data_IF_305819312207
#
_entry.id   IF_305819312207
#
_cell.length_a   1.000
_cell.length_b   1.000
_cell.length_c   1.000
_cell.angle_alpha   90.00
_cell.angle_beta   90.00
_cell.angle_gamma   90.00
#
_symmetry.space_group_name_H-M   'P 1'
#
loop_
_entity.id
_entity.type
_entity.pdbx_description
1 polymer ?
#
# COMPACT_ATOMS: atom_id res chain seq x y z
N UNK A 1 -12.57 7.50 16.39
CA UNK A 1 -11.47 8.30 16.83
C UNK A 1 -10.01 7.62 16.92
N UNK A 2 -10.25 6.44 17.62
CA UNK A 2 -9.19 5.29 18.06
C UNK A 2 -7.92 5.53 16.23
N UNK A 3 -9.04 5.34 15.61
CA UNK A 3 -8.22 4.79 13.71
C UNK A 3 -7.66 5.92 13.17
N UNK A 4 -8.20 7.24 13.95
CA UNK A 4 -8.09 8.91 13.13
C UNK A 4 -6.59 8.89 13.78
N UNK A 5 -6.51 8.87 14.59
CA UNK A 5 -5.58 9.02 15.98
C UNK A 5 -4.18 8.40 15.40
N UNK A 6 -4.49 6.74 15.32
CA UNK A 6 -3.26 6.25 15.21
C UNK A 6 -3.05 6.73 13.53
N UNK A 7 -3.94 6.45 12.91
CA UNK A 7 -3.54 7.16 10.91
C UNK A 7 -2.59 8.49 11.16
N UNK A 8 -3.10 9.96 11.99
CA UNK A 8 -2.55 11.13 12.12
C UNK A 8 -1.20 11.00 12.70
N UNK A 9 -0.56 10.09 13.54
CA UNK A 9 -0.14 10.02 14.20
C UNK A 9 1.58 9.08 14.04
N UNK A 10 0.73 8.17 12.96
CA UNK A 10 1.77 7.27 12.39
C UNK A 10 2.24 7.60 11.49
N UNK A 11 1.43 8.39 10.31
CA UNK A 11 1.95 9.60 9.48
C UNK A 11 2.95 10.67 9.53
N UNK A 12 2.45 11.26 10.89
CA UNK A 12 3.50 11.77 11.11
C UNK A 12 4.96 11.47 11.67
N UNK A 13 5.00 10.30 11.94
CA UNK A 13 6.10 9.50 12.63
C UNK A 13 6.95 9.35 11.17
N UNK A 14 6.47 8.43 10.33
CA UNK A 14 6.21 7.70 8.88
C UNK A 14 7.31 9.02 8.09
N UNK A 15 6.95 9.95 8.79
CA UNK A 15 7.96 11.27 7.60
C UNK A 15 9.01 11.63 8.53
N UNK A 16 9.26 11.61 9.75
CA UNK A 16 10.48 11.82 10.53
C UNK A 16 11.33 10.93 10.32
N UNK A 17 10.62 9.39 10.00
CA UNK A 17 11.52 7.74 9.81
C UNK A 17 11.96 7.81 8.40
N UNK A 18 10.89 8.24 7.47
CA UNK A 18 11.52 8.24 5.94
C UNK A 18 12.73 8.89 5.53
N UNK A 19 12.71 10.39 6.50
CA UNK A 19 13.92 11.62 5.81
C UNK A 19 14.83 11.27 6.68
N UNK A 20 14.90 9.93 7.53
CA UNK A 20 16.16 10.26 8.57
C UNK A 20 16.30 8.98 8.47
N UNK A 21 15.85 8.09 6.92
CA UNK A 21 16.43 6.83 6.18
C UNK A 21 16.85 7.08 5.12
N UNK A 22 16.53 8.16 4.28
CA UNK A 22 17.73 8.58 3.30
C UNK A 22 18.75 9.14 3.76
N UNK A 23 19.10 9.07 4.95
CA UNK A 23 20.44 9.91 5.30
C UNK A 23 21.13 8.86 6.25
N UNK A 24 20.60 7.95 6.98
CA UNK A 24 21.34 6.85 7.62
C UNK A 24 21.38 5.49 7.53
N UNK A 25 20.48 4.85 6.38
CA UNK A 25 20.14 3.66 5.76
C UNK A 25 18.41 3.68 5.38
N UNK A 26 18.57 2.48 4.71
CA UNK A 26 16.84 1.74 4.73
C UNK A 26 17.03 0.61 5.77
N UNK A 27 17.59 -0.14 5.92
CA UNK A 27 18.04 -1.36 6.80
C UNK A 27 17.74 -1.16 8.44
N UNK A 28 18.28 0.22 8.30
CA UNK A 28 17.98 0.67 10.30
C UNK A 28 16.58 1.16 9.90
N UNK A 29 15.84 1.58 8.84
CA UNK A 29 14.15 1.93 8.99
C UNK A 29 13.38 1.04 9.18
N UNK A 30 13.51 -0.10 7.98
CA UNK A 30 12.76 -1.60 7.93
C UNK A 30 12.90 -1.84 9.50
N UNK A 31 14.33 -2.01 9.76
CA UNK A 31 14.10 -3.06 11.39
C UNK A 31 13.69 -2.24 12.60
N UNK A 32 13.23 -0.82 12.51
CA UNK A 32 12.61 -0.16 13.09
C UNK A 32 11.53 -0.09 12.99
N UNK A 33 10.92 -0.49 12.23
CA UNK A 33 9.28 -0.75 11.50
C UNK A 33 8.75 -2.13 12.14
N UNK A 34 9.70 -3.11 11.59
CA UNK A 34 9.67 -4.22 12.72
C UNK A 34 9.63 -4.42 14.26
N UNK A 35 10.51 -4.03 15.21
CA UNK A 35 10.46 -3.53 16.01
C UNK A 35 9.46 -2.96 16.69
N UNK A 36 8.74 -2.15 16.39
CA UNK A 36 7.27 -1.73 16.97
C UNK A 36 6.14 -1.81 16.81
N UNK A 37 6.46 -3.49 15.85
CA UNK A 37 5.27 -4.29 15.48
C UNK A 37 5.52 -5.49 16.55
N UNK A 38 6.66 -5.91 16.75
CA UNK A 38 7.57 -7.20 17.76
C UNK A 38 6.74 -6.47 19.14
N UNK A 39 7.06 -5.14 19.48
CA UNK A 39 6.79 -4.61 20.79
C UNK A 39 5.16 -4.44 21.59
N UNK A 40 4.43 -4.02 20.12
CA UNK A 40 3.08 -3.93 20.39
C UNK A 40 2.62 -5.22 20.15
N UNK A 41 3.06 -6.59 19.68
CA UNK A 41 2.69 -8.01 19.81
C UNK A 41 2.91 -8.54 21.51
N UNK A 42 4.04 -8.37 21.86
CA UNK A 42 4.39 -8.50 22.94
C UNK A 42 3.63 -8.11 24.15
N UNK A 43 3.11 -6.42 24.16
CA UNK A 43 2.24 -6.11 24.95
C UNK A 43 0.73 -6.82 25.21
N UNK A 44 0.55 -6.97 23.56
CA UNK A 44 -0.96 -7.45 23.42
C UNK A 44 -0.84 -9.07 23.91
N UNK A 45 0.22 -9.81 23.99
CA UNK A 45 0.71 -11.13 24.61
C UNK A 45 0.31 -10.89 26.01
N UNK A 46 1.32 -9.69 26.44
CA UNK A 46 1.15 -9.97 28.15
C UNK A 46 -0.30 -9.29 28.94
N UNK A 47 -0.59 -8.32 27.80
CA UNK A 47 -2.16 -8.03 28.74
C UNK A 47 -3.46 -8.86 28.67
N UNK A 48 -2.84 -9.92 27.30
CA UNK A 48 -3.71 -10.94 26.95
C UNK A 48 -4.02 -12.13 28.26
N UNK A 49 -2.78 -12.34 29.05
CA UNK A 49 -2.07 -12.92 29.95
C UNK A 49 -2.97 -12.83 31.50
N UNK A 50 -3.68 -11.70 31.66
CA UNK A 50 -4.08 -11.05 32.72
C UNK A 50 -5.38 -11.07 32.58
N UNK A 51 -5.81 -11.75 33.39
CA UNK A 51 -7.58 -12.14 33.04
C UNK A 51 -8.40 -11.22 34.03
N UNK A 52 -8.01 -10.03 34.66
CA UNK A 52 -8.69 -9.17 35.26
C UNK A 52 -8.18 -7.42 34.94
N UNK A 53 -8.43 -7.21 33.90
CA UNK A 53 -7.73 -5.98 33.15
C UNK A 53 -8.52 -5.31 32.27
N UNK A 54 -8.51 -3.77 32.99
CA UNK A 54 -9.94 -2.78 32.48
C UNK A 54 -9.07 -3.12 30.45
N UNK A 55 -10.03 -3.52 29.52
CA UNK A 55 -10.05 -2.56 28.28
C UNK A 55 -9.62 -1.99 27.68
N UNK A 56 -9.06 -0.86 28.32
CA UNK A 56 -8.08 0.39 27.96
C UNK A 56 -6.70 -0.26 28.04
N UNK A 57 -6.24 -1.17 28.75
CA UNK A 57 -4.77 -1.41 28.28
C UNK A 57 -4.29 -2.26 27.51
N UNK A 58 -5.69 -2.64 26.07
CA UNK A 58 -5.32 -3.03 24.56
C UNK A 58 -4.71 -1.61 24.05
N UNK A 59 -4.74 -0.64 24.64
CA UNK A 59 -4.95 0.83 23.39
C UNK A 59 -3.09 1.09 23.93
N UNK A 60 -2.59 0.02 25.14
CA UNK A 60 -0.58 0.51 25.19
C UNK A 60 -0.23 -0.11 24.29
N UNK A 61 -0.55 -0.80 23.11
CA UNK A 61 0.27 -1.23 22.51
C UNK A 61 0.23 -0.69 21.22
N UNK A 62 -0.81 0.65 20.97
CA UNK A 62 -0.50 1.55 19.84
C UNK A 62 0.44 2.21 20.11
N UNK A 63 1.50 2.37 21.51
CA UNK A 63 2.03 3.47 21.56
C UNK A 63 3.74 3.06 20.78
N UNK A 64 4.39 1.92 21.16
CA UNK A 64 5.09 1.58 20.03
C UNK A 64 4.84 1.43 18.55
N UNK A 65 3.88 1.42 18.81
CA UNK A 65 3.50 1.08 16.83
C UNK A 65 3.13 2.32 16.57
N UNK A 66 2.58 3.55 16.88
CA UNK A 66 2.79 4.91 15.91
C UNK A 66 3.96 5.32 16.46
N UNK A 67 4.77 5.04 17.37
CA UNK A 67 6.28 5.81 17.32
C UNK A 67 6.72 5.38 16.65
N UNK A 68 6.80 4.40 16.08
CA UNK A 68 7.54 3.28 14.88
C UNK A 68 6.95 3.37 13.18
N UNK A 69 6.14 4.57 13.40
CA UNK A 69 5.84 4.64 12.02
C UNK A 69 4.45 3.70 11.52
N UNK A 70 4.36 2.71 12.30
CA UNK A 70 3.15 1.53 11.89
C UNK A 70 3.31 1.00 10.95
N UNK A 71 2.13 0.13 9.83
CA UNK A 71 2.44 -0.25 8.88
C UNK A 71 3.02 0.71 7.94
N UNK A 72 2.78 2.16 7.72
CA UNK A 72 3.47 3.25 7.17
C UNK A 72 4.80 2.96 6.95
N UNK A 73 5.66 3.01 7.98
CA UNK A 73 6.86 2.98 8.19
C UNK A 73 7.34 1.92 7.35
N UNK A 74 7.02 0.77 7.53
CA UNK A 74 7.48 -0.76 7.09
C UNK A 74 7.42 -0.52 5.54
N UNK A 75 6.14 -0.28 5.46
CA UNK A 75 5.93 -0.50 3.39
C UNK A 75 6.35 0.66 2.88
N UNK A 76 6.69 1.82 3.70
CA UNK A 76 7.38 2.70 3.10
C UNK A 76 9.20 2.01 2.74
N UNK A 77 9.71 1.73 3.56
CA UNK A 77 11.18 1.20 3.46
C UNK A 77 11.32 -0.29 2.46
N UNK A 78 9.95 -0.95 2.69
CA UNK A 78 10.15 -2.12 1.67
C UNK A 78 9.96 -1.38 -0.05
N UNK A 79 9.11 -0.38 -0.18
CA UNK A 79 9.06 0.13 -1.46
C UNK A 79 10.22 1.08 -1.31
N UNK A 80 11.08 1.51 -1.05
CA UNK A 80 12.23 2.60 -1.05
C UNK A 80 13.07 1.22 -1.64
N UNK A 81 13.51 0.62 -0.80
CA UNK A 81 14.76 -0.51 -0.59
C UNK A 81 14.43 -1.60 -2.25
N UNK A 82 13.13 -1.59 -2.30
CA UNK A 82 12.81 -2.09 -4.05
C UNK A 82 13.16 -1.12 -4.93
N UNK A 83 12.78 0.71 -4.89
CA UNK A 83 13.05 0.99 -5.98
C UNK A 83 14.72 1.36 -6.12
N UNK A 84 15.26 1.12 -4.72
CA UNK A 84 17.12 1.31 -4.84
C UNK A 84 17.92 0.32 -5.44
N UNK A 85 17.08 -0.77 -5.19
CA UNK A 85 17.78 -2.43 -5.79
C UNK A 85 17.93 -2.85 -6.87
N UNK A 86 16.28 -1.85 -7.68
CA UNK A 86 15.80 -3.16 -8.76
C UNK A 86 16.06 -2.59 -9.98
N UNK A 87 16.58 -2.23 -11.24
CA UNK A 87 16.85 -1.81 -12.55
C UNK A 87 15.32 -1.37 -12.70
N UNK A 88 14.71 -0.09 -13.51
CA UNK A 88 13.64 0.64 -13.78
C UNK A 88 12.76 -0.25 -14.77
N UNK A 89 13.21 -1.34 -15.74
CA UNK A 89 12.40 -2.01 -16.73
C UNK A 89 11.65 -2.99 -15.89
N UNK A 90 12.50 -3.71 -14.57
CA UNK A 90 11.90 -4.74 -13.84
C UNK A 90 10.96 -4.29 -12.28
N UNK A 91 10.85 -2.75 -12.13
CA UNK A 91 10.32 -2.47 -10.73
C UNK A 91 8.75 -3.01 -10.74
N UNK A 92 8.20 -3.05 -11.68
CA UNK A 92 6.72 -3.14 -11.61
C UNK A 92 6.52 -4.23 -11.34
N UNK A 93 7.60 -5.39 -11.65
CA UNK A 93 7.16 -6.90 -11.66
C UNK A 93 7.41 -7.31 -9.85
N UNK A 94 8.50 -6.74 -9.27
CA UNK A 94 9.15 -7.42 -8.11
C UNK A 94 8.20 -6.67 -7.03
N UNK A 95 7.46 -4.82 -7.33
CA UNK A 95 6.31 -4.10 -6.56
C UNK A 95 4.89 -5.54 -6.80
N UNK A 96 4.99 -5.61 -8.01
CA UNK A 96 3.68 -7.08 -8.04
C UNK A 96 3.87 -7.76 -7.11
N UNK A 97 5.32 -8.85 -7.37
CA UNK A 97 5.29 -9.83 -6.16
C UNK A 97 5.53 -9.46 -4.76
N UNK A 98 6.04 -8.27 -4.51
CA UNK A 98 5.73 -7.63 -2.51
C UNK A 98 4.10 -7.91 -2.67
N UNK A 99 3.58 -7.37 -2.81
CA UNK A 99 2.17 -6.77 -2.87
C UNK A 99 1.42 -8.29 -3.00
N UNK A 100 1.66 -9.53 -4.04
CA UNK A 100 1.76 -10.75 -3.80
C UNK A 100 1.56 -11.52 -2.51
N UNK A 101 3.08 -11.47 -2.42
CA UNK A 101 3.63 -11.91 -0.63
C UNK A 101 2.66 -11.32 0.50
N UNK A 102 2.89 -10.09 0.41
CA UNK A 102 1.51 -9.19 1.56
C UNK A 102 0.09 -10.01 1.26
N UNK A 103 -0.25 -10.08 -0.15
CA UNK A 103 -1.59 -10.89 0.38
C UNK A 103 -1.91 -12.63 0.56
N UNK A 104 -0.67 -13.32 0.61
CA UNK A 104 -0.21 -14.60 0.87
C UNK A 104 -0.33 -14.34 2.07
N UNK A 105 0.50 -13.69 2.94
CA UNK A 105 0.51 -13.67 4.42
C UNK A 105 -0.94 -13.19 5.08
N UNK A 106 -1.81 -12.32 4.48
CA UNK A 106 -3.24 -11.65 4.65
C UNK A 106 -3.51 -13.11 5.20
N UNK A 107 -3.73 -13.63 3.57
CA UNK A 107 -5.18 -14.42 3.67
C UNK A 107 -4.43 -16.28 4.67
N UNK A 108 -3.07 -16.34 4.72
CA UNK A 108 -2.72 -17.66 5.84
C UNK A 108 -3.00 -16.74 7.21
N UNK A 109 -2.95 -15.39 7.37
CA UNK A 109 -3.00 -15.39 8.59
C UNK A 109 -4.74 -15.04 9.07
N UNK A 110 -5.44 -15.02 7.89
CA UNK A 110 -6.93 -14.67 8.14
C UNK A 110 -7.26 -15.92 8.57
N UNK A 111 -6.81 -17.11 7.69
CA UNK A 111 -7.55 -18.56 7.60
C UNK A 111 -7.40 -19.37 8.91
N UNK A 112 -5.68 -19.25 9.27
CA UNK A 112 -5.06 -19.78 10.34
C UNK A 112 -6.29 -19.25 11.33
N UNK A 113 -6.29 -17.88 11.62
CA UNK A 113 -6.28 -17.33 12.96
C UNK A 113 -7.71 -17.83 13.81
N UNK A 114 -8.77 -18.28 13.06
CA UNK A 114 -9.96 -18.37 13.75
C UNK A 114 -9.90 -19.75 13.94
N UNK A 115 -9.14 -21.16 13.58
CA UNK A 115 -9.09 -22.16 14.15
C UNK A 115 -8.15 -21.93 15.12
N UNK A 116 -6.81 -21.13 15.09
CA UNK A 116 -6.05 -21.18 16.56
C UNK A 116 -6.95 -20.57 17.88
N UNK A 117 -7.50 -19.33 17.36
CA UNK A 117 -8.37 -18.56 18.37
C UNK A 117 -9.30 -19.79 19.08
N UNK A 118 -10.08 -20.85 18.34
CA UNK A 118 -11.26 -21.55 18.90
C UNK A 118 -10.35 -22.45 19.83
N UNK A 119 -9.55 -23.52 19.19
CA UNK A 119 -8.63 -23.78 20.24
C UNK A 119 -8.11 -23.34 21.36
N UNK A 120 -7.30 -22.74 21.32
CA UNK A 120 -6.32 -22.70 22.49
C UNK A 120 -6.72 -20.88 22.76
N UNK A 121 -7.37 -20.00 22.50
CA UNK A 121 -7.42 -18.77 22.69
C UNK A 121 -6.88 -17.37 22.56
N UNK A 122 -7.38 -16.16 22.84
CA UNK A 122 -6.03 -15.01 22.20
C UNK A 122 -4.61 -14.80 22.81
N UNK A 123 -4.00 -15.46 23.92
CA UNK A 123 -2.93 -15.29 24.54
C UNK A 123 -2.39 -16.13 23.11
N UNK A 124 -2.36 -17.56 22.78
CA UNK A 124 -1.83 -18.38 21.91
C UNK A 124 -1.91 -17.94 20.87
N UNK A 125 -2.67 -16.85 20.21
CA UNK A 125 -2.42 -16.34 18.68
C UNK A 125 -1.91 -15.04 18.85
N UNK A 126 -1.45 -14.03 20.13
CA UNK A 126 -0.95 -13.06 19.92
C UNK A 126 0.66 -14.04 20.31
N UNK A 127 1.02 -14.96 21.00
CA UNK A 127 2.12 -16.24 21.09
C UNK A 127 3.01 -15.90 20.21
N UNK A 128 2.59 -16.66 18.63
CA UNK A 128 2.51 -16.96 17.71
C UNK A 128 2.93 -15.95 16.62
N UNK A 129 1.84 -14.38 16.70
CA UNK A 129 2.48 -13.72 16.29
C UNK A 129 3.80 -12.61 16.39
N UNK A 130 4.33 -13.03 17.88
CA UNK A 130 5.65 -12.48 18.59
C UNK A 130 6.32 -13.65 18.19
N UNK A 131 6.30 -14.72 18.12
CA UNK A 131 7.46 -15.32 17.28
C UNK A 131 7.58 -15.27 16.16
N UNK A 132 6.68 -15.10 14.90
CA UNK A 132 6.59 -14.82 13.52
C UNK A 132 7.63 -13.49 13.32
N UNK A 133 7.21 -12.42 13.87
CA UNK A 133 7.87 -11.26 14.42
C UNK A 133 8.90 -10.92 14.52
N UNK A 134 9.72 -11.96 15.86
CA UNK A 134 10.90 -12.41 16.06
C UNK A 134 11.93 -12.65 15.02
N UNK A 135 11.51 -13.77 14.07
CA UNK A 135 12.10 -14.86 13.12
C UNK A 135 11.95 -13.51 11.95
N UNK A 136 11.31 -12.67 11.62
CA UNK A 136 11.17 -11.92 10.54
C UNK A 136 12.43 -10.50 11.11
N UNK A 137 12.39 -10.17 12.28
CA UNK A 137 13.63 -9.05 12.82
C UNK A 137 14.93 -9.54 12.41
N UNK A 138 15.25 -11.45 12.98
CA UNK A 138 16.38 -12.16 12.88
C UNK A 138 16.41 -12.20 11.44
N UNK A 139 15.95 -12.38 10.89
CA UNK A 139 15.99 -12.55 9.27
C UNK A 139 15.88 -11.62 8.59
N UNK A 140 15.66 -10.26 8.81
CA UNK A 140 16.25 -8.89 8.48
C UNK A 140 17.41 -8.25 8.87
N UNK A 141 17.68 -8.93 10.13
CA UNK A 141 19.14 -8.50 10.66
C UNK A 141 20.06 -8.97 9.67
N UNK A 142 19.85 -10.47 9.23
CA UNK A 142 21.25 -11.16 8.90
C UNK A 142 21.15 -10.95 7.32
N UNK A 143 19.54 -10.88 6.78
CA UNK A 143 19.95 -11.25 5.18
C UNK A 143 19.67 -10.17 4.79
N UNK A 144 19.15 -9.06 4.86
CA UNK A 144 19.11 -7.57 4.19
C UNK A 144 20.55 -6.74 4.47
N UNK A 145 20.87 -6.57 3.09
CA UNK A 145 22.11 -5.50 2.98
C UNK A 145 21.64 -4.04 3.14
N UNK A 146 22.73 -3.16 3.42
CA UNK A 146 22.63 -1.86 3.26
C UNK A 146 22.35 -1.12 1.65
N UNK A 147 21.35 -0.53 1.63
CA UNK A 147 20.96 -0.07 0.20
C UNK A 147 21.63 0.98 -0.38
N UNK A 148 21.94 1.99 0.53
CA UNK A 148 22.10 3.07 0.59
C UNK A 148 23.83 3.20 1.05
N UNK A 149 24.51 3.82 0.14
CA UNK A 149 25.88 4.55 0.69
C UNK A 149 26.07 5.36 1.66
N UNK A 150 26.41 5.20 3.04
CA UNK A 150 26.11 5.65 4.31
C UNK A 150 27.34 6.93 4.24
N UNK A 151 27.38 8.10 3.30
CA UNK A 151 28.31 8.86 3.40
C UNK A 151 28.80 9.95 4.74
N UNK A 152 28.47 9.62 5.74
CA UNK A 152 28.27 9.80 7.46
C UNK A 152 28.30 8.96 8.36
N UNK A 153 29.66 8.53 9.16
CA UNK A 153 29.92 8.11 9.79
C UNK A 153 29.23 8.86 11.03
N UNK A 154 28.73 9.95 11.51
CA UNK A 154 27.91 10.43 12.91
C UNK A 154 26.81 9.91 12.98
N UNK A 155 26.79 8.61 13.51
CA UNK A 155 25.09 7.95 13.68
C UNK A 155 24.63 8.66 14.88
N UNK A 156 24.10 9.66 14.94
CA UNK A 156 23.41 11.10 15.40
C UNK A 156 21.54 10.17 15.87
N UNK A 157 21.29 9.43 16.38
CA UNK A 157 20.19 9.01 16.87
C UNK A 157 19.36 10.57 17.37
N UNK A 158 19.41 11.54 18.03
CA UNK A 158 18.99 12.51 18.31
C UNK A 158 18.22 13.09 16.75
N UNK A 159 19.19 13.13 15.68
CA UNK A 159 18.56 13.74 14.65
C UNK A 159 17.20 13.26 14.00
N UNK A 160 16.57 12.08 14.74
CA UNK A 160 15.15 11.21 14.38
C UNK A 160 14.12 12.49 14.79
N UNK A 161 14.57 13.38 16.29
CA UNK A 161 13.67 14.29 16.18
C UNK A 161 13.86 15.90 15.86
N UNK A 162 14.67 16.03 14.77
CA UNK A 162 14.68 17.32 14.02
C UNK A 162 13.69 17.69 13.36
N UNK A 163 13.17 18.86 13.10
CA UNK A 163 12.26 18.81 12.44
C UNK A 163 12.21 19.49 11.13
N UNK A 164 13.79 19.79 11.24
CA UNK A 164 14.48 20.03 9.53
C UNK A 164 13.99 19.66 8.67
N UNK A 165 14.24 17.85 8.52
CA UNK A 165 13.82 17.00 8.10
C UNK A 165 12.51 16.94 7.49
N UNK A 166 11.37 17.08 8.24
CA UNK A 166 10.12 17.57 7.87
C UNK A 166 9.65 18.77 7.10
N UNK A 167 10.71 19.43 7.63
CA UNK A 167 10.51 21.08 6.60
C UNK A 167 10.98 20.22 5.22
N UNK A 168 11.86 20.08 5.22
CA UNK A 168 12.81 19.61 3.86
C UNK A 168 12.17 18.37 2.93
N UNK A 169 11.16 17.81 3.77
CA UNK A 169 10.02 16.81 3.33
C UNK A 169 8.83 17.28 2.47
N UNK A 170 8.69 18.05 3.52
CA UNK A 170 7.38 18.90 2.90
C UNK A 170 7.82 19.78 1.63
N UNK A 171 8.86 20.46 1.68
CA UNK A 171 9.11 21.14 0.61
C UNK A 171 9.84 20.87 -0.44
N UNK A 172 9.87 19.49 -0.50
CA UNK A 172 10.19 18.50 -1.39
C UNK A 172 8.98 18.19 -2.25
N UNK A 173 8.11 17.69 -1.78
CA UNK A 173 6.37 17.89 -2.15
C UNK A 173 5.84 18.78 -2.86
N UNK A 174 6.64 20.15 -2.49
CA UNK A 174 5.93 21.64 -2.90
C UNK A 174 7.43 21.88 -3.99
N UNK A 175 8.27 21.70 -3.73
CA UNK A 175 9.88 21.52 -4.70
C UNK A 175 9.21 21.94 -5.85
N UNK A 176 9.65 23.15 -6.81
CA UNK A 176 9.67 23.17 -8.51
C UNK A 176 10.67 22.16 -8.61
N UNK A 177 9.80 21.30 -9.30
CA UNK A 177 10.69 20.15 -10.63
C UNK A 177 10.67 20.67 -12.11
N UNK A 178 11.39 20.83 -12.76
CA UNK A 178 11.43 20.99 -14.39
C UNK A 178 10.80 19.87 -14.57
N UNK A 179 10.30 20.03 -15.89
CA UNK A 179 8.98 19.25 -16.48
C UNK A 179 8.10 18.39 -16.01
N UNK A 180 7.45 19.37 -15.45
CA UNK A 180 5.82 19.26 -15.30
C UNK A 180 5.73 17.90 -14.50
N UNK A 181 7.03 17.46 -13.74
CA UNK A 181 7.42 16.36 -12.79
C UNK A 181 6.31 16.44 -11.44
N UNK A 182 6.48 17.20 -11.12
CA UNK A 182 5.42 17.90 -9.90
C UNK A 182 4.12 18.00 -9.89
N UNK A 183 3.48 17.91 -11.44
CA UNK A 183 2.04 17.44 -11.86
C UNK A 183 2.08 16.01 -11.93
N UNK A 184 3.01 15.38 -12.40
CA UNK A 184 2.63 14.11 -12.62
C UNK A 184 2.77 13.45 -10.91
N UNK A 185 3.83 14.03 -10.23
CA UNK A 185 3.80 13.37 -8.79
C UNK A 185 2.54 13.22 -7.95
N UNK A 186 2.17 14.59 -8.19
CA UNK A 186 0.72 14.56 -7.60
C UNK A 186 -0.49 13.93 -8.01
N UNK A 187 -0.47 14.23 -9.78
CA UNK A 187 -1.29 12.57 -10.48
C UNK A 187 -1.48 11.03 -9.68
N UNK A 188 -0.36 10.55 -9.51
CA UNK A 188 0.15 9.70 -8.94
C UNK A 188 -0.08 9.55 -7.29
N UNK A 189 0.06 10.42 -6.84
CA UNK A 189 -0.55 9.84 -5.56
C UNK A 189 -2.19 10.16 -5.56
N UNK A 190 -2.48 10.78 -5.73
CA UNK A 190 -4.25 11.15 -6.42
C UNK A 190 -4.57 9.59 -6.78
N UNK A 191 -4.38 8.73 -7.61
CA UNK A 191 -4.26 7.80 -8.36
C UNK A 191 -4.34 6.79 -7.45
N UNK A 192 -3.30 6.44 -6.37
CA UNK A 192 -2.59 5.89 -5.52
C UNK A 192 -3.57 6.01 -4.03
N UNK A 193 -3.81 7.01 -3.58
CA UNK A 193 -4.97 7.35 -2.42
C UNK A 193 -6.38 7.22 -2.76
N UNK A 194 -6.92 7.32 -4.41
CA UNK A 194 -8.47 7.59 -4.21
C UNK A 194 -8.50 5.68 -4.90
N UNK A 195 -7.50 4.87 -5.49
CA UNK A 195 -7.62 3.70 -5.47
C UNK A 195 -7.94 2.85 -4.11
N UNK A 196 -6.62 3.19 -3.46
CA UNK A 196 -6.72 2.68 -2.19
C UNK A 196 -8.19 2.70 -1.67
N UNK A 197 -8.23 4.16 -1.25
CA UNK A 197 -9.71 4.24 -0.80
C UNK A 197 -11.05 3.64 -1.51
N UNK A 198 -11.42 3.70 -2.19
CA UNK A 198 -12.39 2.92 -2.77
C UNK A 198 -12.40 1.41 -2.71
N UNK A 199 -11.23 0.91 -2.77
CA UNK A 199 -10.85 -0.47 -2.77
C UNK A 199 -11.01 -1.05 -1.20
N UNK A 200 -10.91 0.08 -0.13
CA UNK A 200 -10.99 -0.30 1.17
C UNK A 200 -12.71 -0.39 2.03
N UNK A 201 -12.88 0.53 1.05
CA UNK A 201 -14.55 0.93 1.37
C UNK A 201 -15.14 -0.16 0.65
N UNK A 202 -15.18 -0.28 -0.45
CA UNK A 202 -15.89 -1.42 -0.65
C UNK A 202 -15.71 -2.90 0.01
N UNK A 203 -14.88 -3.37 0.79
CA UNK A 203 -14.59 -4.38 1.42
C UNK A 203 -15.12 -4.04 2.75
N UNK A 204 -15.29 -2.99 3.28
CA UNK A 204 -16.04 -2.77 4.82
C UNK A 204 -17.63 -2.85 4.55
N UNK A 205 -18.28 -2.58 3.56
CA UNK A 205 -19.66 -2.64 3.10
C UNK A 205 -20.27 -3.88 2.64
N UNK A 206 -19.41 -4.83 1.84
CA UNK A 206 -19.82 -6.06 0.61
C UNK A 206 -20.36 -6.86 1.85
N UNK A 207 -19.75 -7.31 2.96
CA UNK A 207 -20.28 -8.26 4.42
C UNK A 207 -21.81 -8.20 4.12
N UNK A 208 -22.42 -6.60 4.79
CA UNK A 208 -23.85 -6.23 5.00
C UNK A 208 -24.45 -6.39 3.86
N UNK A 209 -23.96 -5.87 2.54
CA UNK A 209 -25.01 -6.17 1.04
C UNK A 209 -25.12 -7.65 1.11
N UNK A 210 -24.25 -8.71 0.84
CA UNK A 210 -24.28 -9.66 0.34
C UNK A 210 -25.02 -10.65 1.41
N UNK A 211 -25.05 -9.92 3.00
CA UNK A 211 -26.03 -10.43 3.89
C UNK A 211 -27.73 -9.97 3.19
N UNK A 212 -27.47 -8.70 2.89
CA UNK A 212 -29.09 -8.09 2.97
C UNK A 212 -29.29 -8.72 1.50
N UNK A 213 -29.08 -8.80 0.51
CA UNK A 213 -29.72 -9.54 -1.08
C UNK A 213 -29.52 -10.71 -1.02
N UNK A 214 -28.41 -11.39 -0.68
CA UNK A 214 -28.19 -12.67 -0.78
C UNK A 214 -28.46 -14.10 -0.15
N UNK A 215 -28.72 -13.20 1.28
CA UNK A 215 -28.90 -13.76 2.23
C UNK A 215 -27.80 -15.06 2.85
N UNK A 216 -26.43 -13.93 2.11
CA UNK A 216 -25.21 -14.97 2.39
C UNK A 216 -24.99 -15.52 4.11
N UNK A 217 -24.41 -16.69 4.44
CA UNK A 217 -24.16 -16.70 6.09
C UNK A 217 -22.07 -16.38 5.32
N UNK A 218 -22.04 -16.56 6.72
CA UNK A 218 -20.44 -16.03 7.54
C UNK A 218 -19.66 -17.32 6.59
N UNK A 219 -19.88 -18.61 6.56
CA UNK A 219 -19.19 -19.40 5.88
C UNK A 219 -18.89 -19.53 4.36
N UNK A 220 -20.37 -18.65 3.69
CA UNK A 220 -20.40 -18.45 2.20
C UNK A 220 -19.36 -17.19 1.98
N UNK A 221 -19.41 -16.24 3.06
CA UNK A 221 -18.51 -14.85 2.63
C UNK A 221 -17.38 -15.57 3.09
N UNK A 222 -16.79 -16.09 3.86
CA UNK A 222 -15.22 -16.73 4.41
C UNK A 222 -14.87 -17.48 3.09
N UNK A 223 -15.58 -18.13 2.36
CA UNK A 223 -15.15 -19.04 1.05
C UNK A 223 -15.11 -18.07 -0.20
N UNK A 224 -15.60 -17.05 -0.40
CA UNK A 224 -15.51 -15.98 -1.22
C UNK A 224 -14.39 -15.30 -1.30
N UNK A 225 -14.41 -15.09 0.27
CA UNK A 225 -13.51 -13.79 0.55
C UNK A 225 -11.46 -14.87 0.24
N UNK A 226 -11.89 -16.45 0.62
CA UNK A 226 -10.76 -17.12 0.29
C UNK A 226 -10.31 -17.02 -1.28
N UNK A 227 -11.62 -17.29 -2.12
CA UNK A 227 -11.67 -17.18 -3.44
C UNK A 227 -11.06 -15.97 -4.17
N UNK A 228 -11.35 -15.06 -4.16
CA UNK A 228 -10.95 -13.40 -3.91
C UNK A 228 -9.44 -13.12 -3.78
N UNK A 229 -8.69 -14.23 -2.77
CA UNK A 229 -7.17 -13.73 -2.28
C UNK A 229 -6.68 -14.49 -2.89
N UNK A 230 -6.78 -16.08 -3.64
CA UNK A 230 -6.30 -17.03 -4.53
C UNK A 230 -6.43 -16.22 -5.81
N UNK A 231 -7.75 -15.63 -6.72
CA UNK A 231 -7.94 -14.96 -7.76
C UNK A 231 -7.11 -13.73 -8.11
N UNK A 232 -6.84 -13.04 -6.85
CA UNK A 232 -6.27 -11.79 -6.66
C UNK A 232 -4.78 -12.52 -7.07
N UNK A 233 -3.86 -12.83 -6.24
CA UNK A 233 -2.52 -13.38 -6.23
C UNK A 233 -2.47 -13.84 -7.75
N UNK A 234 -3.13 -15.18 -8.39
CA UNK A 234 -3.02 -15.93 -9.75
C UNK A 234 -3.11 -14.69 -10.94
N UNK A 235 -4.54 -13.75 -10.72
CA UNK A 235 -4.49 -12.92 -12.04
C UNK A 235 -3.69 -11.90 -11.89
N UNK A 236 -3.39 -11.23 -10.84
CA UNK A 236 -2.70 -9.72 -10.68
C UNK A 236 -1.41 -10.36 -11.31
N UNK A 237 -0.99 -11.38 -10.93
CA UNK A 237 0.72 -11.61 -11.34
C UNK A 237 0.42 -11.69 -12.44
N UNK A 238 -0.37 -13.12 -13.13
CA UNK A 238 -0.33 -13.05 -14.41
C UNK A 238 -0.69 -11.62 -15.28
N UNK A 239 -1.34 -10.76 -15.09
CA UNK A 239 -1.37 -9.93 -15.52
C UNK A 239 -0.07 -8.79 -15.84
N UNK A 240 0.62 -8.95 -14.63
CA UNK A 240 1.58 -7.49 -14.54
C UNK A 240 2.85 -8.18 -15.79
N UNK A 241 2.82 -9.27 -15.99
CA UNK A 241 3.85 -9.78 -16.70
C UNK A 241 3.43 -9.93 -18.23
N UNK A 242 2.18 -10.57 -18.41
CA UNK A 242 1.40 -9.94 -19.53
C UNK A 242 2.13 -8.54 -19.86
N UNK A 243 1.28 -7.75 -19.46
CA UNK A 243 1.69 -6.10 -19.88
C UNK A 243 2.91 -5.77 -20.17
N UNK A 244 3.73 -6.53 -18.41
CA UNK A 244 5.53 -5.92 -18.45
C UNK A 244 6.18 -6.80 -19.72
N UNK A 245 6.07 -7.81 -20.13
CA UNK A 245 6.96 -8.90 -20.77
C UNK A 245 6.40 -8.82 -22.18
N UNK A 246 5.00 -9.55 -21.96
CA UNK A 246 4.91 -9.60 -23.39
C UNK A 246 4.49 -8.56 -24.33
N UNK A 247 3.59 -7.53 -23.79
CA UNK A 247 2.95 -6.44 -24.62
C UNK A 247 4.05 -5.20 -24.67
N UNK A 248 4.86 -5.07 -23.21
CA UNK A 248 5.88 -3.73 -23.00
C UNK A 248 5.21 -2.31 -23.52
N UNK A 249 4.13 -2.48 -22.75
CA UNK A 249 3.14 -1.45 -22.93
C UNK A 249 3.77 -0.49 -21.85
N UNK A 250 3.56 1.47 -22.17
CA UNK A 250 4.13 1.79 -20.82
C UNK A 250 3.23 1.91 -19.31
N UNK A 251 3.98 1.79 -18.40
CA UNK A 251 3.17 1.82 -16.99
C UNK A 251 1.75 2.53 -16.89
N UNK A 252 1.39 3.72 -17.70
CA UNK A 252 0.66 4.75 -17.25
C UNK A 252 -0.30 4.08 -18.32
N UNK A 253 -0.24 3.51 -19.14
CA UNK A 253 -1.13 2.66 -20.18
C UNK A 253 -2.18 1.83 -19.44
N UNK A 254 -0.82 0.75 -18.82
CA UNK A 254 -1.35 -0.42 -17.52
C UNK A 254 -2.10 -0.17 -16.55
N UNK A 255 -1.71 0.81 -15.81
CA UNK A 255 -2.66 1.96 -14.95
C UNK A 255 -4.33 2.03 -15.63
N UNK A 256 -4.19 2.54 -16.93
CA UNK A 256 -5.46 2.52 -17.24
C UNK A 256 -6.09 1.60 -17.81
N UNK A 257 -5.75 0.24 -17.93
CA UNK A 257 -6.48 -0.72 -18.62
C UNK A 257 -6.71 -1.52 -17.26
N UNK A 258 -5.74 -1.13 -16.28
CA UNK A 258 -6.31 -1.96 -14.80
C UNK A 258 -7.48 -1.33 -14.10
N UNK A 259 -7.35 -0.16 -14.36
CA UNK A 259 -8.86 0.91 -14.40
C UNK A 259 -10.05 0.21 -14.58
N UNK A 260 -9.90 0.11 -15.97
CA UNK A 260 -11.25 -0.05 -16.75
C UNK A 260 -11.86 -1.30 -16.14
N UNK A 261 -11.03 -2.16 -15.87
CA UNK A 261 -11.27 -3.67 -15.27
C UNK A 261 -11.66 -3.39 -13.76
N UNK A 262 -11.21 -2.60 -13.29
CA UNK A 262 -11.94 -1.98 -11.84
C UNK A 262 -12.95 -1.32 -11.98
N UNK A 263 -13.47 -0.66 -12.90
CA UNK A 263 -14.69 0.44 -13.20
C UNK A 263 -15.86 -1.12 -13.62
N UNK A 264 -15.61 -1.48 -14.62
CA UNK A 264 -16.21 -2.73 -15.19
C UNK A 264 -16.86 -4.09 -13.98
N UNK A 265 -15.72 -4.51 -13.04
CA UNK A 265 -16.05 -4.68 -11.71
C UNK A 265 -16.95 -4.71 -10.54
N UNK A 266 -16.70 -3.22 -10.50
CA UNK A 266 -17.64 -2.26 -9.50
C UNK A 266 -19.41 -2.86 -10.37
N UNK A 267 -19.14 -2.36 -11.97
CA UNK A 267 -20.56 -1.96 -12.36
C UNK A 267 -20.90 -3.45 -12.27
N UNK A 268 -20.53 -4.66 -12.63
CA UNK A 268 -21.18 -5.68 -12.21
C UNK A 268 -21.25 -6.37 -11.07
N UNK A 269 -21.09 -5.66 -9.65
CA UNK A 269 -21.10 -6.00 -8.64
C UNK A 269 -22.60 -5.27 -8.28
N UNK A 270 -22.74 -3.90 -8.98
CA UNK A 270 -23.80 -3.06 -8.73
C UNK A 270 -25.30 -3.82 -9.25
N UNK A 271 -24.98 -4.11 -10.61
CA UNK A 271 -26.38 -5.08 -11.33
C UNK A 271 -26.08 -6.55 -10.71
N UNK A 272 -25.40 -7.12 -9.44
CA UNK A 272 -25.54 -8.06 -9.82
C UNK A 272 -26.79 -8.77 -8.92
N UNK A 273 -27.17 -9.35 -9.88
CA UNK A 273 -28.56 -10.26 -9.73
C UNK A 273 -28.34 -11.82 -9.12
N UNK A 274 -27.20 -12.62 -9.29
CA UNK A 274 -27.26 -13.90 -8.95
C UNK A 274 -25.69 -13.76 -8.58
N UNK A 275 -25.59 -15.19 -7.37
CA UNK A 275 -24.26 -14.84 -6.73
C UNK A 275 -23.02 -15.27 -7.96
N UNK A 276 -23.10 -16.02 -8.94
CA UNK A 276 -22.19 -15.93 -9.96
C UNK A 276 -21.59 -15.02 -10.18
N UNK A 277 -22.83 -13.50 -10.55
CA UNK A 277 -22.10 -12.54 -10.76
C UNK A 277 -20.56 -11.70 -9.95
N UNK A 278 -20.76 -11.84 -8.34
CA UNK A 278 -20.23 -11.52 -7.63
C UNK A 278 -18.97 -12.45 -7.56
N UNK A 279 -19.19 -13.53 -8.14
CA UNK A 279 -17.86 -14.13 -8.39
C UNK A 279 -16.50 -13.79 -9.42
N UNK A 280 -17.59 -13.42 -10.84
CA UNK A 280 -17.33 -12.83 -11.73
C UNK A 280 -16.69 -11.50 -11.67
N UNK A 281 -16.70 -10.72 -10.93
CA UNK A 281 -16.94 -9.43 -10.32
C UNK A 281 -15.26 -9.51 -9.60
N UNK A 282 -15.55 -10.62 -8.74
CA UNK A 282 -14.17 -10.37 -7.90
C UNK A 282 -12.99 -10.93 -8.94
N UNK A 283 -13.19 -11.90 -10.00
CA UNK A 283 -12.21 -12.24 -11.13
C UNK A 283 -11.66 -10.86 -11.54
N UNK A 284 -12.67 -9.89 -12.35
CA UNK A 284 -12.22 -8.86 -12.94
C UNK A 284 -11.40 -7.74 -11.73
N UNK A 285 -11.77 -7.87 -10.53
CA UNK A 285 -10.91 -6.41 -9.49
C UNK A 285 -9.75 -7.61 -9.43
N UNK A 286 -9.33 -8.03 -9.55
CA UNK A 286 -7.94 -8.76 -9.13
C UNK A 286 -7.02 -8.73 -10.25
N UNK A 287 -7.63 -8.56 -11.59
CA UNK A 287 -7.35 -7.67 -13.04
C UNK A 287 -6.78 -6.20 -12.72
N UNK A 288 -7.80 -5.54 -11.87
CA UNK A 288 -7.48 -4.03 -11.54
C UNK A 288 -6.75 -3.82 -10.69
N UNK A 289 -6.34 -4.58 -9.65
CA UNK A 289 -5.12 -4.52 -8.53
C UNK A 289 -4.09 -4.73 -9.09
N UNK A 290 -3.98 -4.50 -9.97
CA UNK A 290 -2.13 -4.13 -10.50
C UNK A 290 -2.02 -2.64 -11.08
N UNK A 291 -2.94 -1.29 -10.52
CA UNK A 291 -2.80 -0.36 -10.29
C UNK A 291 -2.00 -0.02 -8.95
N UNK A 292 -2.26 -0.54 -7.87
CA UNK A 292 -1.34 -0.82 -6.58
C UNK A 292 0.25 -0.31 -7.12
N UNK A 293 1.20 -1.98 -7.39
CA UNK A 293 2.51 -1.84 -7.83
C UNK A 293 2.59 -0.72 -8.87
N UNK A 294 1.88 -0.75 -9.99
CA UNK A 294 2.29 0.13 -11.15
C UNK A 294 2.58 1.53 -10.78
N UNK A 295 1.45 1.86 -9.92
CA UNK A 295 1.68 3.36 -9.53
C UNK A 295 2.77 3.80 -9.21
N UNK A 296 3.55 2.87 -7.60
CA UNK A 296 4.58 2.98 -7.36
C UNK A 296 5.99 2.93 -8.03
N UNK A 297 5.40 1.90 -9.07
CA UNK A 297 6.93 1.59 -10.36
C UNK A 297 7.03 2.97 -10.95
N UNK A 298 6.01 3.53 -11.82
CA UNK A 298 5.98 4.98 -11.51
C UNK A 298 6.53 5.74 -11.01
N UNK A 299 6.08 5.65 -9.96
CA UNK A 299 6.88 6.87 -8.63
C UNK A 299 8.23 6.56 -8.61
N UNK A 300 8.53 5.29 -8.41
CA UNK A 300 10.01 4.81 -8.35
C UNK A 300 11.03 5.81 -9.98
N UNK A 301 10.40 5.99 -10.50
CA UNK A 301 11.06 6.78 -12.14
C UNK A 301 10.82 8.16 -12.20
N UNK A 302 10.03 8.48 -11.75
CA UNK A 302 10.20 10.39 -11.62
C UNK A 302 10.97 10.69 -10.42
N UNK A 303 10.79 9.47 -9.09
CA UNK A 303 11.25 10.25 -8.57
C UNK A 303 12.91 10.07 -8.32
N UNK A 304 14.04 11.53 -7.75
CA UNK A 304 14.96 10.94 -7.54
C UNK A 304 15.22 10.01 -6.74
N UNK A 305 16.87 9.25 -6.37
CA UNK A 305 17.39 8.42 -5.94
C UNK A 305 17.50 8.71 -4.53
N UNK A 306 17.36 10.02 -4.20
CA UNK A 306 18.15 10.60 -2.61
C UNK A 306 16.53 11.17 -2.04
N UNK A 307 15.19 11.05 -2.68
CA UNK A 307 14.13 11.60 -2.06
C UNK A 307 12.43 10.41 -2.30
N UNK A 308 13.69 8.72 -2.93
CA UNK A 308 12.21 8.04 -3.18
C UNK A 308 11.64 7.98 -1.80
N UNK A 309 12.48 7.70 -0.17
CA UNK A 309 11.47 7.03 1.01
C UNK A 309 10.61 8.40 1.04
N UNK A 310 10.80 9.58 1.49
CA UNK A 310 9.84 10.99 1.52
C UNK A 310 8.74 10.72 0.49
N UNK A 311 9.11 10.31 -0.65
CA UNK A 311 7.41 10.53 -1.79
C UNK A 311 6.97 9.12 -1.34
N UNK A 312 7.96 7.82 -1.41
CA UNK A 312 6.93 6.87 -0.76
C UNK A 312 6.16 6.99 0.69
N UNK A 313 6.61 7.35 1.95
CA UNK A 313 5.77 7.89 2.96
C UNK A 313 4.97 9.07 2.58
N UNK A 314 4.66 9.73 1.57
CA UNK A 314 3.81 10.74 1.63
C UNK A 314 2.37 9.95 0.18
N UNK A 315 3.17 9.07 -0.04
CA UNK A 315 2.43 8.23 -0.74
C UNK A 315 1.16 7.24 0.03
N UNK A 316 1.82 6.50 1.02
CA UNK A 316 0.99 5.57 2.01
C UNK A 316 0.44 6.58 3.02
N UNK A 317 1.17 7.83 3.56
CA UNK A 317 0.21 8.43 4.07
C UNK A 317 -1.13 9.01 4.19
N UNK A 318 -1.24 9.36 2.51
CA UNK A 318 -2.19 10.04 1.85
C UNK A 318 -3.18 8.79 1.66
N UNK A 319 -2.54 7.74 1.18
CA UNK A 319 -3.63 6.24 1.08
C UNK A 319 -4.08 6.49 2.14
N UNK A 320 -3.99 6.52 4.01
CA UNK A 320 -4.16 6.24 4.85
C UNK A 320 -5.43 7.35 4.99
N UNK A 321 -5.10 8.70 4.92
CA UNK A 321 -6.37 9.80 5.36
C UNK A 321 -7.11 9.70 4.14
N UNK A 322 -7.19 8.77 2.93
CA UNK A 322 -7.98 8.94 2.04
C UNK A 322 -8.92 7.60 2.16
N UNK A 323 -8.14 6.42 3.02
CA UNK A 323 -8.86 5.10 3.14
C UNK A 323 -10.36 5.68 4.27
N UNK A 324 -9.71 6.56 5.30
CA UNK A 324 -10.16 7.10 6.57
C UNK A 324 -11.79 7.19 5.91
N UNK A 325 -11.31 8.19 5.27
CA UNK A 325 -13.11 9.22 4.40
C UNK A 325 -13.46 8.05 3.81
N UNK A 326 -13.19 7.48 2.78
CA UNK A 326 -13.49 6.80 1.97
C UNK A 326 -14.62 5.74 2.45
N UNK A 327 -14.36 5.01 3.83
CA UNK A 327 -14.93 4.43 4.57
C UNK A 327 -16.24 4.90 5.34
N UNK A 328 -16.07 5.87 5.88
CA UNK A 328 -16.85 6.70 6.42
C UNK A 328 -17.76 7.30 5.21
N UNK A 329 -17.79 7.73 4.23
CA UNK A 329 -18.67 7.99 2.83
C UNK A 329 -19.26 7.01 2.62
N UNK A 330 -18.89 5.80 2.74
CA UNK A 330 -19.76 4.55 2.23
C UNK A 330 -20.52 4.15 3.05
N UNK A 331 -19.62 3.86 4.33
CA UNK A 331 -21.04 3.73 5.40
C UNK A 331 -21.91 4.48 5.50
N UNK A 332 -22.10 5.70 5.47
CA UNK A 332 -22.54 7.05 5.35
C UNK A 332 -24.15 7.14 4.37
N UNK A 333 -23.49 6.35 3.18
CA UNK A 333 -24.49 6.10 2.41
C UNK A 333 -25.26 5.26 2.32
N UNK A 334 -24.09 3.82 2.42
CA UNK A 334 -25.00 2.80 2.57
C UNK A 334 -26.10 2.87 3.56
N UNK A 335 -25.86 3.48 5.02
CA UNK A 335 -26.86 3.33 6.14
C UNK A 335 -28.34 3.88 6.11
N UNK A 336 -27.98 5.36 4.70
CA UNK A 336 -28.72 5.79 4.01
C UNK A 336 -29.82 5.25 3.28
N UNK A 337 -29.33 4.28 2.20
CA UNK A 337 -30.10 3.89 0.82
C UNK A 337 -29.64 2.33 1.26
N UNK A 338 -30.07 1.83 2.20
CA UNK A 338 -30.38 0.69 2.64
C UNK A 338 -31.55 -0.08 2.53
N UNK A 339 -32.58 0.51 2.59
CA UNK A 339 -34.20 -0.06 2.60
C UNK A 339 -34.25 0.05 1.38
N UNK A 340 -33.82 1.52 -0.05
CA UNK A 340 -34.58 1.04 -1.20
C UNK A 340 -33.58 0.82 -2.14
N UNK A 341 -31.80 0.70 -2.00
CA UNK A 341 -31.09 1.12 -3.08
C UNK A 341 -29.94 0.53 -2.43
N UNK A 342 -29.95 -1.14 -1.45
CA UNK A 342 -28.67 -1.55 -1.24
C UNK A 342 -27.37 -1.55 -2.35
N UNK A 343 -27.35 -1.68 -3.37
CA UNK A 343 -26.33 -1.19 -4.17
C UNK A 343 -25.48 0.41 -4.91
N UNK A 344 -26.08 0.93 -3.81
CA UNK A 344 -25.76 2.40 -3.88
C UNK A 344 -24.18 2.68 -3.88
N UNK A 345 -24.23 1.90 -3.04
CA UNK A 345 -22.24 2.01 -2.02
C UNK A 345 -21.34 1.64 -3.26
N UNK A 346 -21.88 0.47 -4.27
CA UNK A 346 -21.00 0.09 -5.37
C UNK A 346 -21.14 1.15 -6.66
N UNK A 347 -22.20 1.58 -6.90
CA UNK A 347 -22.27 2.84 -7.70
C UNK A 347 -21.45 4.08 -7.38
N UNK A 348 -20.58 4.29 -5.80
CA UNK A 348 -20.08 5.43 -5.20
C UNK A 348 -18.89 4.76 -5.61
N UNK A 349 -18.72 3.82 -5.24
CA UNK A 349 -17.27 3.21 -5.60
C UNK A 349 -17.05 3.63 -7.23
N UNK A 350 -18.08 2.90 -8.15
CA UNK A 350 -17.72 3.18 -9.63
C UNK A 350 -17.53 4.94 -10.19
N UNK A 351 -18.09 5.50 -9.33
CA UNK A 351 -17.74 6.99 -9.14
C UNK A 351 -15.85 7.16 -8.84
N UNK A 352 -15.74 6.70 -7.73
CA UNK A 352 -14.48 6.98 -7.29
C UNK A 352 -13.66 6.56 -8.36
N UNK A 353 -13.74 4.98 -8.84
CA UNK A 353 -12.40 4.46 -10.02
C UNK A 353 -12.96 5.01 -11.29
N UNK A 354 -13.86 5.91 -11.42
CA UNK A 354 -14.08 6.81 -12.86
C UNK A 354 -13.06 8.18 -12.43
N UNK A 355 -13.43 9.09 -11.60
CA UNK A 355 -12.82 9.92 -10.99
C UNK A 355 -10.96 9.28 -10.94
N UNK A 356 -10.35 8.37 -10.84
CA UNK A 356 -9.29 7.63 -10.48
C UNK A 356 -9.00 8.10 -12.49
N UNK A 357 -9.85 7.43 -12.89
CA UNK A 357 -9.37 7.21 -14.43
C UNK A 357 -9.37 8.57 -15.03
N UNK A 358 -10.06 9.39 -14.54
CA UNK A 358 -9.97 10.88 -15.42
C UNK A 358 -8.52 11.56 -15.05
N UNK A 359 -8.21 11.13 -13.70
CA UNK A 359 -6.78 11.49 -12.95
C UNK A 359 -5.84 10.96 -13.54
N UNK A 360 -6.13 10.10 -13.93
CA UNK A 360 -4.99 9.14 -14.70
C UNK A 360 -4.50 9.46 -16.41
N UNK A 361 -5.64 9.52 -16.89
CA UNK A 361 -5.81 10.38 -18.38
C UNK A 361 -4.79 11.82 -17.91
N UNK A 362 -5.22 12.97 -17.07
CA UNK A 362 -4.64 13.35 -17.09
C UNK A 362 -3.13 13.40 -16.73
N UNK A 363 -2.72 12.46 -15.98
CA UNK A 363 -1.68 12.18 -16.11
C UNK A 363 -0.96 11.65 -16.73
N UNK A 364 -1.67 11.21 -18.04
CA UNK A 364 -0.78 10.66 -19.07
C UNK A 364 -0.79 11.91 -19.93
N UNK A 365 -1.52 12.95 -20.29
CA UNK A 365 -1.29 13.79 -20.88
C UNK A 365 0.25 14.73 -20.57
N UNK A 366 -0.07 15.10 -19.22
CA UNK A 366 0.97 15.63 -18.29
C UNK A 366 2.03 14.73 -18.60
N UNK A 367 2.53 13.21 -18.57
CA UNK A 367 3.89 12.73 -18.80
C UNK A 367 3.87 12.59 -20.39
N UNK A 368 3.13 12.41 -21.17
CA UNK A 368 3.15 12.56 -22.90
C UNK A 368 4.05 14.05 -22.92
N UNK A 369 3.66 15.19 -22.22
CA UNK A 369 4.75 16.33 -22.72
C UNK A 369 5.85 16.65 -22.29
N UNK A 370 6.41 15.06 -21.25
CA UNK A 370 7.68 15.27 -20.94
C UNK A 370 8.58 15.05 -22.09
N UNK A 371 9.31 15.88 -22.17
CA UNK A 371 10.74 15.59 -23.61
C UNK A 371 11.53 14.45 -23.13
N UNK A 372 11.89 13.59 -23.12
CA UNK A 372 13.23 13.03 -22.71
C UNK A 372 14.43 14.41 -22.60
N UNK A 373 14.95 14.59 -22.06
CA UNK A 373 16.37 15.14 -21.71
C UNK A 373 17.21 14.23 -21.41
N UNK A 374 17.59 13.89 -22.89
CA UNK A 374 18.93 12.91 -22.82
C UNK A 374 20.63 13.62 -23.28
N UNK A 375 20.20 14.40 -22.79
CA UNK A 375 21.94 15.15 -22.34
C UNK A 375 23.05 14.19 -21.22
N UNK A 376 23.39 13.24 -22.13
CA UNK A 376 24.22 12.55 -21.29
C UNK A 376 24.35 11.52 -22.22
N UNK A 377 24.13 11.40 -23.55
CA UNK A 377 25.68 10.41 -24.75
C UNK A 377 26.53 11.57 -25.21
N UNK A 378 26.64 12.53 -24.75
CA UNK A 378 27.89 13.17 -25.59
C UNK A 378 28.90 12.97 -24.29
N UNK A 379 29.52 11.91 -24.81
CA UNK A 379 31.23 12.10 -24.54
C UNK A 379 31.80 10.01 -25.26
N UNK A 380 31.16 9.46 -25.76
CA UNK A 380 31.57 8.32 -26.29
C UNK A 380 31.86 8.48 -27.90
N UNK A 381 31.89 9.28 -28.60
CA UNK A 381 32.00 9.46 -29.71
C UNK A 381 33.05 10.25 -30.56
N UNK A 382 34.00 10.58 -29.44
CA UNK A 382 35.44 11.27 -29.95
C UNK A 382 36.51 10.68 -29.50
N UNK A 383 36.98 9.64 -30.10
CA UNK A 383 38.01 8.70 -29.15
C UNK A 383 38.58 7.70 -30.66
N UNK A 384 38.32 8.14 -31.82
CA UNK A 384 38.57 7.59 -33.32
C UNK A 384 39.99 8.47 -33.54
N UNK A 385 41.01 7.58 -32.93
CA UNK A 385 42.42 7.81 -34.16
C UNK A 385 42.73 6.76 -34.22
N UNK A 386 42.83 5.70 -35.34
CA UNK A 386 43.25 5.78 -36.33
C UNK A 386 45.04 6.64 -36.05
N UNK A 387 46.10 5.48 -35.68
CA UNK A 387 46.97 4.76 -37.09
C UNK A 387 47.41 3.25 -36.35
#
# INVERSE_FOLDING_TARGET
>A
ARSVIEACMSSLFCFFLASWSDKHGRRPLLLLGITGLLLSYLIMAIVSSLSYISPWYFLLHEIPLCLCGSNISLMTACLSYISDTVPEGSRGLRLGLMEGAVNIGMFIGTSSCSYIFNSFGYQTVYLICVTCQLCSWIFSWFCIEESVEILDNEKKWYALFDVAPVKESMVVLFKRRANNDRTTLWCLFGIFAIFTGGRFADTNVIFLYLRKNFSWTLERYTLFLAFSTVTWITFCFAFIVILVKTIRVKEIVAIMFALIFSISSSLMQGFASKNWHIYGAATLRSMGSCVSPLTQSLMSKVAPKEESARLFAALVSFSTVSLLLSIALNTYVYNQTILFLPQAFTFVTTAIYILTMVVAIIASFVYRERRPDYNLLVNEDDGNTKD
#
